data_IF_011286516154
#
_entry.id   IF_011286516154
#
_cell.length_a   1.000
_cell.length_b   1.000
_cell.length_c   1.000
_cell.angle_alpha   90.00
_cell.angle_beta   90.00
_cell.angle_gamma   90.00
#
_symmetry.space_group_name_H-M   'P 1'
#
loop_
_entity.id
_entity.type
_entity.pdbx_description
1 polymer ?
#
# COMPACT_ATOMS: atom_id res chain seq x y z
N UNK A 1 -8.05 52.92 44.61
CA UNK A 1 -8.92 51.88 44.43
C UNK A 1 -7.47 50.73 43.50
N UNK A 2 -6.45 50.16 44.00
CA UNK A 2 -6.61 49.21 45.33
C UNK A 2 -7.57 48.19 45.62
N UNK A 3 -6.71 47.28 45.30
CA UNK A 3 -7.00 45.96 46.19
C UNK A 3 -7.15 45.09 44.57
N UNK A 4 -6.65 44.03 44.72
CA UNK A 4 -6.05 42.90 45.75
C UNK A 4 -5.62 41.43 45.48
N UNK A 5 -4.18 41.23 45.92
CA UNK A 5 -3.83 40.04 45.75
C UNK A 5 -4.41 38.75 46.21
N UNK A 6 -4.31 38.00 45.42
CA UNK A 6 -4.68 36.38 46.29
C UNK A 6 -3.39 35.40 46.11
N UNK A 7 -2.99 35.21 46.55
CA UNK A 7 -1.76 33.95 46.76
C UNK A 7 -3.01 32.64 46.95
N UNK A 8 -2.65 31.75 46.52
CA UNK A 8 -2.78 30.18 47.07
C UNK A 8 -1.63 29.26 46.65
N UNK A 9 -0.83 28.71 47.58
CA UNK A 9 -0.65 27.60 47.63
C UNK A 9 -0.22 26.44 46.51
N UNK A 10 1.35 26.27 46.67
CA UNK A 10 2.01 25.44 46.89
C UNK A 10 2.09 23.74 47.03
N UNK A 11 1.21 22.64 46.44
CA UNK A 11 1.14 21.54 46.53
C UNK A 11 2.31 20.38 46.90
N UNK A 12 2.94 20.66 47.33
CA UNK A 12 4.16 19.54 47.38
C UNK A 12 3.43 18.11 47.76
N UNK A 13 3.37 17.21 46.94
CA UNK A 13 2.87 15.69 46.70
C UNK A 13 4.27 15.00 46.55
N UNK A 14 5.00 14.79 48.19
CA UNK A 14 5.73 13.31 48.20
C UNK A 14 5.02 12.51 47.52
N UNK A 15 5.82 11.87 46.30
CA UNK A 15 5.69 10.74 45.79
C UNK A 15 6.79 9.82 46.50
N UNK A 16 5.76 8.46 47.01
CA UNK A 16 7.06 7.58 47.84
C UNK A 16 7.22 6.85 47.25
N UNK A 17 8.32 6.39 46.23
CA UNK A 17 8.76 5.43 45.59
C UNK A 17 8.48 4.04 46.50
N UNK A 18 7.50 2.45 45.86
CA UNK A 18 7.55 1.54 45.93
C UNK A 18 9.20 1.02 46.14
N UNK A 19 9.99 0.21 46.86
CA UNK A 19 10.92 -0.55 46.68
C UNK A 19 10.82 -1.68 45.96
N UNK A 20 11.47 -2.57 45.05
CA UNK A 20 11.02 -3.78 44.84
C UNK A 20 11.97 -4.48 45.75
N UNK A 21 11.22 -5.69 46.36
CA UNK A 21 11.88 -6.33 47.11
C UNK A 21 13.03 -7.37 45.92
N UNK A 22 13.69 -8.30 46.53
CA UNK A 22 14.02 -9.48 45.61
C UNK A 22 13.53 -10.71 46.40
N UNK A 23 13.85 -11.38 45.58
CA UNK A 23 14.54 -13.33 45.66
C UNK A 23 13.10 -14.17 44.88
N UNK A 24 12.84 -13.83 43.44
CA UNK A 24 12.36 -15.63 43.52
C UNK A 24 13.48 -16.17 42.74
N UNK A 25 14.15 -17.16 42.65
CA UNK A 25 14.53 -17.91 41.89
C UNK A 25 14.02 -18.89 41.08
N UNK A 26 13.54 -18.93 39.90
CA UNK A 26 13.09 -19.50 39.08
C UNK A 26 14.01 -20.06 37.99
N UNK A 27 14.31 -21.17 37.84
CA UNK A 27 15.46 -21.47 36.58
C UNK A 27 15.41 -21.64 35.08
N UNK A 28 15.82 -20.85 34.60
CA UNK A 28 16.08 -20.97 33.10
C UNK A 28 15.50 -21.79 32.43
N UNK A 29 14.88 -22.46 31.66
CA UNK A 29 14.94 -23.69 30.69
C UNK A 29 15.55 -23.53 29.03
N UNK A 30 16.24 -23.33 29.14
CA UNK A 30 17.12 -23.40 27.84
C UNK A 30 16.38 -24.12 26.70
N UNK A 31 15.68 -23.54 26.06
CA UNK A 31 15.20 -24.04 24.71
C UNK A 31 16.03 -23.40 23.43
N UNK A 32 16.49 -24.87 23.09
CA UNK A 32 17.27 -24.51 22.25
C UNK A 32 16.59 -24.36 20.94
N UNK A 33 17.33 -23.03 20.00
CA UNK A 33 16.42 -23.46 18.69
C UNK A 33 16.82 -24.16 17.74
N UNK A 34 16.17 -25.22 16.82
CA UNK A 34 16.44 -25.82 15.69
C UNK A 34 16.62 -24.91 14.89
N UNK A 35 18.02 -24.85 14.22
CA UNK A 35 18.12 -24.21 12.63
C UNK A 35 17.53 -25.41 11.80
N UNK A 36 16.70 -24.51 11.44
CA UNK A 36 15.89 -25.20 10.03
C UNK A 36 16.34 -24.16 8.53
N UNK A 37 17.36 -24.27 8.45
CA UNK A 37 17.72 -23.41 7.10
C UNK A 37 16.58 -23.81 6.04
N UNK A 38 16.16 -23.08 5.00
CA UNK A 38 15.68 -23.57 4.05
C UNK A 38 16.52 -23.67 2.78
N UNK A 39 16.58 -24.31 2.05
CA UNK A 39 17.42 -24.76 0.76
C UNK A 39 17.42 -23.25 -0.31
N UNK A 40 18.94 -23.15 -0.79
CA UNK A 40 19.32 -21.79 -1.55
C UNK A 40 18.43 -22.28 -2.98
N UNK A 41 17.49 -21.16 -3.39
CA UNK A 41 16.66 -21.15 -5.31
C UNK A 41 17.66 -21.17 -5.85
N UNK A 42 17.58 -22.21 -6.76
CA UNK A 42 17.78 -22.76 -7.69
C UNK A 42 17.53 -21.68 -9.06
N UNK A 43 18.33 -20.25 -9.85
CA UNK A 43 18.24 -19.79 -10.57
C UNK A 43 17.29 -20.65 -11.51
N UNK A 44 15.91 -20.51 -12.05
CA UNK A 44 15.37 -20.38 -13.43
C UNK A 44 15.60 -19.66 -14.53
N UNK A 45 16.08 -19.56 -15.33
CA UNK A 45 16.43 -18.83 -16.64
C UNK A 45 14.73 -19.16 -17.29
N UNK A 46 14.13 -18.01 -17.55
CA UNK A 46 13.08 -18.17 -18.24
C UNK A 46 13.42 -17.15 -19.55
N UNK A 47 12.55 -18.15 -20.87
CA UNK A 47 12.63 -17.38 -22.43
C UNK A 47 11.62 -16.31 -22.55
N UNK A 48 11.89 -15.62 -23.11
CA UNK A 48 11.28 -14.22 -23.66
C UNK A 48 10.06 -14.72 -24.94
N UNK A 49 8.94 -14.30 -24.78
CA UNK A 49 7.53 -14.57 -25.42
C UNK A 49 6.35 -15.56 -25.20
N UNK A 50 5.52 -14.77 -24.74
CA UNK A 50 4.27 -15.69 -25.28
C UNK A 50 3.12 -13.95 -24.96
N UNK A 51 2.86 -13.07 -25.96
CA UNK A 51 1.57 -12.42 -25.52
C UNK A 51 0.24 -13.28 -25.13
N UNK A 52 -0.06 -13.24 -24.17
CA UNK A 52 -1.94 -13.65 -23.88
C UNK A 52 -2.25 -12.76 -23.55
N UNK A 53 -3.51 -11.65 -24.15
CA UNK A 53 -4.47 -11.61 -24.32
C UNK A 53 -5.44 -11.87 -22.88
N UNK A 54 -5.69 -11.72 -21.77
CA UNK A 54 -6.49 -11.94 -20.97
C UNK A 54 -7.99 -11.29 -21.05
N UNK A 55 -8.90 -12.35 -21.72
CA UNK A 55 -10.18 -12.16 -22.15
C UNK A 55 -10.54 -12.59 -20.44
N UNK A 56 -11.44 -11.71 -19.67
CA UNK A 56 -11.77 -11.69 -18.39
C UNK A 56 -13.34 -12.41 -18.88
N UNK A 57 -13.69 -13.63 -18.57
CA UNK A 57 -14.61 -14.38 -18.62
C UNK A 57 -15.18 -13.64 -17.61
N UNK A 58 -16.44 -12.34 -17.55
CA UNK A 58 -17.37 -12.10 -16.75
C UNK A 58 -18.61 -13.07 -17.07
N UNK A 59 -18.75 -13.98 -16.78
CA UNK A 59 -19.96 -14.91 -16.85
C UNK A 59 -19.52 -16.05 -15.35
N UNK A 60 -20.46 -15.63 -14.46
CA UNK A 60 -21.14 -16.49 -13.17
C UNK A 60 -21.17 -16.05 -12.04
N UNK A 61 -21.63 -14.13 -11.88
CA UNK A 61 -21.60 -14.21 -10.89
C UNK A 61 -23.16 -12.94 -10.32
N UNK A 62 -24.05 -13.65 -11.25
CA UNK A 62 -25.55 -13.28 -10.81
C UNK A 62 -26.70 -14.37 -11.00
N UNK A 63 -26.33 -15.56 -10.37
CA UNK A 63 -27.34 -16.45 -10.08
C UNK A 63 -27.71 -17.05 -8.98
N UNK A 64 -27.64 -16.09 -8.14
CA UNK A 64 -27.21 -16.51 -6.32
C UNK A 64 -28.52 -15.45 -5.48
N UNK A 65 -28.77 -14.04 -5.79
CA UNK A 65 -29.52 -13.15 -5.05
C UNK A 65 -31.19 -13.10 -5.18
N UNK A 66 -32.04 -14.31 -5.48
CA UNK A 66 -33.09 -13.88 -5.60
C UNK A 66 -34.23 -14.98 -5.65
N UNK A 67 -34.31 -15.44 -4.43
CA UNK A 67 -35.00 -16.48 -3.87
C UNK A 67 -35.91 -16.20 -3.03
N UNK A 68 -35.29 -15.36 -1.42
CA UNK A 68 -36.01 -14.92 -0.39
C UNK A 68 -37.53 -14.10 -0.21
N UNK A 69 -37.97 -13.01 -0.93
CA UNK A 69 -38.66 -12.15 -0.90
C UNK A 69 -40.11 -12.37 -1.13
N UNK A 70 -40.63 -13.44 -1.30
CA UNK A 70 -41.49 -13.91 -2.23
C UNK A 70 -42.49 -14.24 -1.05
N UNK A 71 -43.08 -13.67 -0.87
CA UNK A 71 -44.00 -14.60 0.75
C UNK A 71 -44.71 -13.83 1.61
N UNK A 72 -45.51 -12.40 1.00
CA UNK A 72 -46.12 -11.59 1.68
C UNK A 72 -46.79 -10.49 0.96
N UNK A 73 -47.56 -10.83 -0.63
CA UNK A 73 -48.67 -10.43 -0.86
C UNK A 73 -50.08 -11.14 -1.35
N UNK A 74 -50.80 -10.76 -0.75
CA UNK A 74 -52.16 -11.92 -0.38
C UNK A 74 -52.62 -12.14 -1.93
N UNK A 75 -52.98 -13.03 -2.34
CA UNK A 75 -53.41 -13.56 -3.18
C UNK A 75 -55.21 -13.16 -3.21
N UNK A 76 -55.86 -11.57 -3.43
CA UNK A 76 -57.21 -12.00 -4.46
C UNK A 76 -57.11 -12.53 -5.47
N UNK A 77 -58.36 -12.97 -5.67
CA UNK A 77 -59.00 -13.46 -6.88
C UNK A 77 -58.86 -12.31 -8.14
N UNK A 78 -57.59 -12.03 -8.21
CA UNK A 78 -57.90 -11.28 -9.97
C UNK A 78 -58.50 -12.43 -11.34
N UNK A 79 -59.53 -11.99 -11.73
CA UNK A 79 -60.65 -12.43 -12.54
C UNK A 79 -59.44 -11.73 -13.80
N UNK A 80 -58.90 -12.78 -14.67
CA UNK A 80 -57.81 -12.49 -16.10
C UNK A 80 -59.07 -12.03 -16.85
N UNK A 81 -58.91 -10.83 -17.36
CA UNK A 81 -59.83 -9.42 -17.83
C UNK A 81 -59.26 -10.58 -19.50
N UNK A 82 -59.86 -10.16 -20.76
CA UNK A 82 -59.56 -10.78 -22.49
C UNK A 82 -58.62 -10.47 -22.67
N UNK A 83 -57.06 -10.59 -22.48
CA UNK A 83 -55.88 -9.85 -22.91
C UNK A 83 -56.21 -10.17 -24.91
N UNK A 84 -56.18 -9.02 -25.29
CA UNK A 84 -56.39 -9.23 -26.81
C UNK A 84 -55.41 -10.22 -26.99
N UNK A 85 -55.86 -10.74 -27.97
CA UNK A 85 -54.93 -12.02 -29.10
C UNK A 85 -53.36 -12.10 -28.95
N UNK A 86 -52.60 -12.25 -27.82
CA UNK A 86 -51.18 -12.56 -28.58
C UNK A 86 -50.87 -12.70 -29.88
N UNK A 87 -50.58 -11.18 -30.34
CA UNK A 87 -50.10 -11.62 -31.97
C UNK A 87 -48.53 -11.84 -31.68
N UNK A 88 -48.19 -12.93 -32.20
CA UNK A 88 -46.67 -13.18 -32.13
C UNK A 88 -45.82 -12.57 -32.96
N UNK A 89 -45.82 -11.41 -32.10
CA UNK A 89 -44.23 -10.60 -32.95
C UNK A 89 -43.02 -11.67 -32.71
N UNK A 90 -42.79 -11.73 -34.14
CA UNK A 90 -41.20 -12.32 -34.14
C UNK A 90 -40.11 -11.63 -33.93
N UNK A 91 -39.62 -11.95 -32.53
CA UNK A 91 -38.51 -11.15 -31.74
C UNK A 91 -37.48 -11.57 -32.55
N UNK A 92 -37.38 -11.96 -33.40
CA UNK A 92 -35.75 -12.90 -33.87
C UNK A 92 -35.17 -11.84 -34.40
N UNK A 93 -36.29 -10.48 -35.10
CA UNK A 93 -35.41 -9.90 -35.68
C UNK A 93 -35.11 -8.71 -34.87
N UNK A 94 -35.15 -8.48 -33.87
CA UNK A 94 -35.05 -7.65 -32.61
C UNK A 94 -34.06 -8.19 -31.74
N UNK A 95 -33.49 -9.11 -31.53
CA UNK A 95 -32.73 -9.63 -30.44
C UNK A 95 -31.37 -9.54 -31.20
N UNK A 96 -30.77 -9.34 -32.07
CA UNK A 96 -29.66 -8.79 -32.97
C UNK A 96 -28.77 -7.43 -32.70
N UNK A 97 -30.33 -6.64 -32.64
CA UNK A 97 -30.21 -4.97 -32.63
C UNK A 97 -30.20 -4.82 -31.08
N UNK A 98 -30.76 -5.51 -30.14
CA UNK A 98 -30.45 -5.23 -28.63
C UNK A 98 -29.18 -5.65 -28.53
N UNK A 99 -28.87 -6.74 -28.48
CA UNK A 99 -27.50 -7.15 -28.71
C UNK A 99 -26.26 -6.17 -29.01
N UNK A 100 -26.07 -5.70 -30.32
CA UNK A 100 -25.94 -4.74 -31.05
C UNK A 100 -25.39 -3.64 -29.73
N UNK A 101 -26.70 -2.78 -29.74
CA UNK A 101 -26.70 -1.90 -29.00
C UNK A 101 -26.39 -1.60 -27.63
N UNK A 102 -26.49 -3.14 -26.73
CA UNK A 102 -25.71 -3.48 -25.68
C UNK A 102 -23.94 -3.27 -25.54
N UNK A 103 -23.51 -4.44 -26.76
CA UNK A 103 -22.15 -4.24 -26.94
C UNK A 103 -21.83 -2.86 -27.01
N UNK A 104 -22.48 -1.84 -28.25
CA UNK A 104 -21.96 -0.61 -28.29
C UNK A 104 -22.01 0.01 -27.19
N UNK A 105 -23.11 0.17 -25.87
CA UNK A 105 -22.84 1.17 -24.97
C UNK A 105 -22.21 0.43 -24.02
N UNK A 106 -21.83 -0.65 -23.51
CA UNK A 106 -20.63 -1.11 -23.16
C UNK A 106 -19.93 -0.55 -23.68
N UNK A 107 -18.77 -0.51 -24.55
CA UNK A 107 -18.21 0.23 -25.05
C UNK A 107 -17.72 1.41 -25.03
N UNK A 108 -19.44 2.18 -25.17
CA UNK A 108 -19.28 3.93 -24.73
C UNK A 108 -18.52 3.88 -23.59
N UNK A 109 -19.12 3.41 -22.90
CA UNK A 109 -19.17 3.26 -21.35
C UNK A 109 -17.42 3.34 -20.85
N UNK A 110 -17.23 2.03 -21.42
CA UNK A 110 -15.77 1.96 -21.26
C UNK A 110 -14.59 3.00 -21.59
N UNK A 111 -15.01 3.49 -22.58
CA UNK A 111 -14.01 4.46 -23.59
C UNK A 111 -14.35 5.69 -22.84
N UNK A 112 -15.47 6.34 -21.91
CA UNK A 112 -15.43 7.21 -21.68
C UNK A 112 -14.96 7.40 -19.81
N UNK A 113 -14.96 6.31 -19.42
CA UNK A 113 -14.25 5.94 -18.27
C UNK A 113 -12.79 6.43 -18.54
N UNK A 114 -12.30 5.73 -19.39
CA UNK A 114 -10.56 5.64 -20.08
C UNK A 114 -10.52 6.98 -20.21
N UNK A 115 -11.09 7.89 -21.02
CA UNK A 115 -10.94 9.05 -21.19
C UNK A 115 -11.13 10.14 -19.75
N UNK A 116 -12.36 9.82 -18.79
CA UNK A 116 -11.72 10.05 -17.28
C UNK A 116 -10.64 10.14 -16.54
N UNK A 117 -10.15 8.59 -16.45
CA UNK A 117 -8.70 8.21 -15.81
C UNK A 117 -7.67 8.96 -16.99
N UNK A 118 -7.75 9.44 -17.87
CA UNK A 118 -6.10 10.08 -18.53
C UNK A 118 -6.16 11.34 -18.72
N UNK A 119 -7.59 11.93 -17.97
CA UNK A 119 -8.21 13.65 -17.82
C UNK A 119 -6.99 13.43 -16.58
N UNK A 120 -7.46 12.44 -15.47
CA UNK A 120 -7.04 13.04 -13.86
C UNK A 120 -5.46 12.72 -13.83
N UNK A 121 -4.99 11.76 -14.84
CA UNK A 121 -3.42 11.71 -14.80
C UNK A 121 -2.48 12.84 -15.66
N UNK A 122 -3.43 13.28 -16.55
CA UNK A 122 -3.07 14.68 -17.03
C UNK A 122 -2.69 15.35 -15.75
N UNK A 123 -4.28 15.76 -15.17
CA UNK A 123 -4.00 16.72 -13.91
C UNK A 123 -2.96 16.86 -13.14
N UNK A 124 -3.03 15.14 -12.94
CA UNK A 124 -1.81 15.38 -12.04
C UNK A 124 -0.91 15.40 -12.28
N UNK A 125 -0.21 14.92 -13.94
CA UNK A 125 0.83 15.41 -14.21
C UNK A 125 1.71 16.55 -14.46
N UNK A 126 0.57 17.61 -14.94
CA UNK A 126 0.52 19.27 -15.06
C UNK A 126 1.12 19.58 -13.69
N UNK A 127 0.30 19.22 -12.53
CA UNK A 127 0.40 19.72 -10.97
C UNK A 127 1.92 19.51 -10.52
N UNK A 128 2.35 17.83 -11.31
CA UNK A 128 3.85 17.70 -10.60
C UNK A 128 4.58 18.74 -11.39
N UNK A 129 4.05 19.01 -12.64
CA UNK A 129 5.01 19.84 -13.23
C UNK A 129 5.53 21.12 -12.98
N UNK A 130 4.41 21.94 -12.57
CA UNK A 130 3.91 22.80 -11.78
C UNK A 130 5.01 22.85 -10.39
N UNK A 131 4.89 21.79 -9.70
CA UNK A 131 5.62 21.67 -8.30
C UNK A 131 7.28 21.28 -8.91
N UNK A 132 7.51 21.03 -9.83
CA UNK A 132 8.62 20.57 -10.26
C UNK A 132 8.78 22.21 -10.81
N UNK A 133 8.50 22.76 -11.47
CA UNK A 133 9.18 24.19 -11.92
C UNK A 133 9.50 25.09 -10.26
N UNK A 134 8.71 24.68 -9.39
CA UNK A 134 9.47 25.71 -8.29
C UNK A 134 10.63 24.82 -7.63
N UNK A 135 10.58 23.66 -7.51
CA UNK A 135 12.25 23.20 -7.03
C UNK A 135 12.78 23.36 -7.91
N UNK A 136 12.99 23.11 -8.88
CA UNK A 136 13.74 23.47 -10.38
C UNK A 136 14.52 24.71 -10.98
N UNK A 137 13.88 25.48 -10.75
CA UNK A 137 13.83 26.76 -10.61
C UNK A 137 16.42 27.19 -10.31
N UNK A 138 16.05 26.23 -9.27
CA UNK A 138 17.56 25.80 -9.24
C UNK A 138 18.31 25.15 -9.86
N UNK A 139 17.66 24.27 -10.86
CA UNK A 139 18.83 23.22 -11.44
C UNK A 139 17.89 22.56 -12.53
N UNK A 140 19.02 23.14 -13.79
CA UNK A 140 18.28 23.10 -15.19
C UNK A 140 18.71 22.08 -16.31
N UNK A 141 19.10 21.08 -15.48
CA UNK A 141 19.47 19.48 -16.02
C UNK A 141 18.66 18.48 -15.67
N UNK A 142 17.21 18.61 -15.91
CA UNK A 142 16.73 17.51 -15.33
C UNK A 142 15.14 17.30 -16.63
N UNK A 143 15.48 18.95 -17.51
CA UNK A 143 14.55 19.20 -18.55
C UNK A 143 14.04 17.77 -19.58
N UNK A 144 14.63 16.22 -19.13
CA UNK A 144 14.55 15.54 -20.28
C UNK A 144 12.78 14.70 -19.43
N UNK A 145 12.57 14.81 -18.24
CA UNK A 145 11.74 14.15 -17.57
C UNK A 145 9.95 14.79 -18.32
N UNK A 146 10.56 15.39 -19.20
CA UNK A 146 8.59 16.13 -19.71
C UNK A 146 8.18 15.35 -21.06
N UNK A 147 8.11 14.11 -21.33
CA UNK A 147 7.80 13.46 -22.38
C UNK A 147 6.14 12.90 -22.50
N UNK A 148 5.42 12.40 -21.34
CA UNK A 148 4.32 11.89 -21.24
C UNK A 148 3.08 13.02 -21.65
N UNK A 149 2.82 14.25 -20.99
CA UNK A 149 2.06 15.17 -21.23
C UNK A 149 1.47 15.29 -23.05
N UNK A 150 2.41 15.46 -23.81
CA UNK A 150 1.93 14.86 -25.09
C UNK A 150 1.58 13.96 -25.99
N UNK A 151 1.55 12.77 -25.19
CA UNK A 151 1.30 11.22 -25.00
C UNK A 151 -0.39 11.21 -24.37
N UNK A 152 -0.41 11.94 -23.41
CA UNK A 152 -1.66 11.96 -22.77
C UNK A 152 -2.66 12.44 -23.66
N UNK A 153 -2.06 13.69 -23.87
CA UNK A 153 -3.39 14.62 -24.72
C UNK A 153 -3.62 13.76 -26.61
N UNK A 154 -2.31 13.63 -27.08
CA UNK A 154 -3.00 12.85 -28.40
C UNK A 154 -3.75 11.85 -28.13
N UNK A 155 -3.68 10.98 -27.04
CA UNK A 155 -4.21 9.34 -27.07
C UNK A 155 -5.47 10.02 -26.12
N UNK A 156 -5.80 11.34 -25.81
CA UNK A 156 -7.51 11.88 -25.34
C UNK A 156 -8.21 12.18 -26.58
N UNK A 157 -6.95 12.94 -27.61
CA UNK A 157 -8.10 13.39 -28.79
C UNK A 157 -8.29 11.88 -29.46
N UNK A 158 -7.54 11.02 -29.53
CA UNK A 158 -8.33 9.93 -30.05
C UNK A 158 -9.42 9.15 -29.70
N UNK A 159 -9.22 9.38 -28.16
CA UNK A 159 -10.87 8.62 -27.53
C UNK A 159 -11.60 9.36 -27.68
N UNK A 160 -11.65 10.78 -27.58
CA UNK A 160 -12.71 11.60 -28.37
C UNK A 160 -13.64 11.45 -29.57
N UNK A 161 -12.84 11.39 -30.66
CA UNK A 161 -13.16 10.81 -32.02
C UNK A 161 -13.28 9.02 -31.64
N UNK A 162 -13.19 8.45 -30.93
CA UNK A 162 -13.92 7.17 -30.65
C UNK A 162 -15.56 6.99 -29.58
N UNK A 163 -15.46 8.03 -29.17
CA UNK A 163 -16.74 8.29 -28.06
C UNK A 163 -17.50 8.64 -29.10
N UNK A 164 -17.31 9.67 -29.75
CA UNK A 164 -18.33 10.36 -31.05
C UNK A 164 -18.91 9.33 -31.79
N UNK A 165 -17.79 8.69 -32.49
CA UNK A 165 -18.41 7.63 -33.29
C UNK A 165 -19.27 6.14 -32.55
N UNK A 166 -18.79 5.91 -31.66
CA UNK A 166 -19.73 4.95 -30.50
C UNK A 166 -21.40 5.70 -30.61
N UNK A 167 -21.55 7.01 -30.09
CA UNK A 167 -22.52 7.98 -29.97
C UNK A 167 -23.10 7.63 -31.00
N UNK A 168 -22.91 7.78 -32.03
CA UNK A 168 -23.24 7.97 -33.61
C UNK A 168 -24.07 6.70 -33.80
N UNK A 169 -22.78 5.70 -33.77
CA UNK A 169 -23.63 3.92 -33.79
C UNK A 169 -24.87 4.08 -32.77
N UNK A 170 -24.68 3.91 -31.21
CA UNK A 170 -25.79 3.78 -30.43
C UNK A 170 -26.93 4.34 -30.46
N UNK A 171 -26.91 5.87 -31.22
CA UNK A 171 -28.00 6.37 -31.46
C UNK A 171 -28.66 6.06 -33.11
N UNK A 172 -28.21 5.32 -34.08
CA UNK A 172 -28.31 4.95 -34.87
C UNK A 172 -29.26 3.26 -35.06
N UNK A 173 -28.37 2.79 -34.13
CA UNK A 173 -28.85 1.29 -33.35
C UNK A 173 -30.47 2.02 -32.37
N UNK A 174 -30.37 2.70 -31.71
CA UNK A 174 -31.43 3.33 -30.82
C UNK A 174 -32.63 3.97 -31.50
N UNK A 175 -32.42 4.69 -33.03
CA UNK A 175 -33.17 5.00 -34.27
C UNK A 175 -34.01 3.77 -34.59
N UNK A 176 -32.91 2.42 -35.36
CA UNK A 176 -33.69 1.34 -36.18
C UNK A 176 -34.14 0.96 -34.99
N UNK A 177 -34.25 0.43 -33.62
CA UNK A 177 -35.18 -0.29 -32.67
C UNK A 177 -36.56 0.23 -32.33
N UNK A 178 -36.55 1.83 -32.49
CA UNK A 178 -37.56 2.36 -32.20
C UNK A 178 -38.38 2.81 -33.52
N UNK A 179 -38.10 2.37 -34.37
CA UNK A 179 -38.90 2.00 -35.68
C UNK A 179 -39.53 0.87 -36.36
N UNK A 180 -38.70 -0.08 -35.64
CA UNK A 180 -39.19 -1.48 -35.50
C UNK A 180 -40.39 -2.34 -34.18
N UNK A 181 -39.90 -1.51 -33.52
CA UNK A 181 -40.87 -1.69 -32.04
C UNK A 181 -41.86 -0.96 -31.95
N UNK A 182 -42.24 0.46 -33.15
CA UNK A 182 -43.15 1.10 -32.80
C UNK A 182 -43.23 1.96 -31.23
N UNK A 183 -41.73 1.80 -30.60
CA UNK A 183 -41.38 2.70 -29.76
C UNK A 183 -42.42 4.05 -29.12
N UNK A 184 -42.71 3.88 -28.37
CA UNK A 184 -43.14 5.82 -28.24
C UNK A 184 -41.85 7.02 -28.16
N UNK A 185 -42.20 8.09 -29.14
CA UNK A 185 -41.20 8.72 -28.66
C UNK A 185 -40.13 8.94 -27.53
N UNK A 186 -39.04 9.25 -27.71
CA UNK A 186 -37.82 9.64 -26.18
C UNK A 186 -38.71 10.35 -25.00
N UNK A 187 -39.10 11.32 -25.62
CA UNK A 187 -40.25 12.32 -24.40
C UNK A 187 -41.15 11.50 -24.23
N UNK A 188 -41.81 10.41 -24.17
CA UNK A 188 -41.93 9.47 -23.52
C UNK A 188 -41.82 9.04 -21.85
N UNK A 189 -41.17 8.79 -22.38
CA UNK A 189 -39.70 7.50 -21.40
C UNK A 189 -38.87 8.06 -20.70
N UNK A 190 -38.82 9.57 -20.88
CA UNK A 190 -37.77 10.72 -20.10
C UNK A 190 -37.73 10.79 -18.54
N UNK A 191 -39.03 10.74 -18.14
CA UNK A 191 -39.23 10.54 -16.62
C UNK A 191 -38.89 9.56 -15.78
N UNK A 192 -39.17 8.84 -16.50
CA UNK A 192 -39.09 7.10 -16.18
C UNK A 192 -37.92 6.69 -16.45
N UNK A 193 -36.99 7.36 -17.29
CA UNK A 193 -35.29 6.95 -17.37
C UNK A 193 -34.70 7.82 -16.30
N UNK A 194 -35.18 9.47 -16.36
CA UNK A 194 -34.74 10.46 -15.07
C UNK A 194 -34.95 9.61 -13.46
N UNK A 195 -35.66 8.86 -13.75
CA UNK A 195 -36.03 8.72 -12.07
C UNK A 195 -35.36 7.06 -11.63
N UNK A 196 -35.12 6.34 -12.38
CA UNK A 196 -34.40 5.37 -12.92
C UNK A 196 -32.94 5.72 -12.67
N UNK A 197 -32.12 6.65 -13.40
CA UNK A 197 -30.86 7.42 -13.27
C UNK A 197 -30.89 7.76 -12.22
N UNK A 198 -31.67 8.73 -11.55
CA UNK A 198 -32.01 9.05 -10.16
C UNK A 198 -31.53 7.81 -9.24
N UNK A 199 -32.42 6.83 -9.15
CA UNK A 199 -31.93 5.61 -7.78
C UNK A 199 -30.56 4.89 -8.19
N UNK A 200 -30.25 4.82 -9.34
CA UNK A 200 -29.40 4.32 -9.33
C UNK A 200 -28.07 4.50 -9.29
N UNK A 201 -27.84 6.42 -9.35
CA UNK A 201 -27.00 7.24 -9.23
C UNK A 201 -26.90 7.10 -7.75
N UNK A 202 -28.08 7.41 -6.98
CA UNK A 202 -27.81 7.51 -5.44
C UNK A 202 -26.96 6.21 -5.32
N UNK A 203 -27.68 4.49 -4.96
CA UNK A 203 -27.03 3.66 -5.08
C UNK A 203 -25.38 3.71 -5.16
N UNK A 204 -25.20 3.85 -6.87
CA UNK A 204 -24.00 3.98 -6.99
C UNK A 204 -22.63 4.79 -6.39
N UNK A 205 -23.41 6.03 -5.98
CA UNK A 205 -22.27 7.00 -5.40
C UNK A 205 -22.41 6.31 -3.58
N UNK A 206 -23.47 5.68 -3.32
CA UNK A 206 -23.70 4.90 -1.49
C UNK A 206 -22.03 3.58 -1.70
N UNK A 207 -22.63 3.03 -2.82
CA UNK A 207 -21.53 1.94 -3.16
C UNK A 207 -19.93 2.19 -2.98
N UNK A 208 -20.15 3.45 -4.19
CA UNK A 208 -18.60 4.19 -4.13
C UNK A 208 -17.94 4.70 -2.78
N UNK A 209 -18.56 5.71 -1.61
CA UNK A 209 -18.35 5.99 -0.76
C UNK A 209 -17.88 4.93 0.40
N UNK A 210 -18.61 3.74 0.04
CA UNK A 210 -18.65 2.82 1.00
C UNK A 210 -17.21 2.27 0.71
N UNK A 211 -16.95 2.08 -0.92
CA UNK A 211 -15.44 1.37 -1.19
C UNK A 211 -14.58 2.09 -0.70
N UNK A 212 -14.41 3.89 -0.93
CA UNK A 212 -13.66 4.52 -0.36
C UNK A 212 -13.18 4.59 0.70
N UNK A 213 -13.93 4.82 1.66
CA UNK A 213 -13.99 4.35 3.28
C UNK A 213 -13.24 2.73 3.85
N UNK A 214 -13.38 1.90 2.64
CA UNK A 214 -12.94 0.67 3.15
C UNK A 214 -11.04 0.68 2.53
N UNK A 215 -11.34 1.99 1.53
CA UNK A 215 -9.78 1.54 1.08
C UNK A 215 -9.15 2.19 2.17
N UNK A 216 -9.72 3.10 2.51
CA UNK A 216 -9.06 4.53 3.30
C UNK A 216 -8.96 3.95 5.35
N UNK A 217 -9.65 2.78 5.48
CA UNK A 217 -9.54 1.87 6.90
C UNK A 217 -8.44 1.23 6.63
N UNK A 218 -8.23 0.53 5.34
CA UNK A 218 -6.82 -0.67 4.84
C UNK A 218 -5.86 0.32 4.88
N UNK A 219 -5.63 1.38 3.96
CA UNK A 219 -4.46 2.00 4.08
C UNK A 219 -4.00 2.67 5.42
N UNK A 220 -4.96 3.10 6.82
CA UNK A 220 -5.32 3.85 8.14
C UNK A 220 -4.02 2.08 8.51
N UNK A 221 -5.11 1.04 8.84
CA UNK A 221 -4.26 -0.36 9.21
C UNK A 221 -3.19 -0.35 8.91
N UNK A 222 -2.86 -0.58 7.39
CA UNK A 222 -1.09 -1.14 6.86
C UNK A 222 -0.19 0.00 7.76
N UNK A 223 -0.59 1.48 7.72
CA UNK A 223 0.45 2.70 8.48
C UNK A 223 0.25 2.26 9.87
N UNK A 224 -0.51 2.03 10.24
CA UNK A 224 -0.22 1.61 12.00
C UNK A 224 0.71 0.21 12.19
N UNK A 225 0.30 -0.75 11.39
CA UNK A 225 1.32 -1.83 11.44
C UNK A 225 2.64 -1.42 10.48
N UNK A 226 3.19 -0.51 9.89
CA UNK A 226 4.63 -0.09 9.46
C UNK A 226 4.97 0.52 10.73
N UNK A 227 4.03 1.16 11.36
CA UNK A 227 4.71 2.19 12.76
C UNK A 227 4.96 1.50 13.88
N UNK A 228 4.45 0.35 13.82
CA UNK A 228 4.15 -0.90 14.79
C UNK A 228 6.19 -1.71 14.52
N UNK A 229 6.25 -1.91 13.04
CA UNK A 229 7.20 -2.76 12.65
C UNK A 229 8.93 -1.34 13.24
N UNK A 230 8.45 -0.44 12.58
CA UNK A 230 9.86 1.02 12.99
C UNK A 230 10.15 0.88 13.93
N UNK A 231 8.93 0.83 15.37
CA UNK A 231 9.17 0.72 16.58
C UNK A 231 9.75 -0.30 17.31
N UNK A 232 9.56 -1.48 16.42
CA UNK A 232 10.44 -2.64 17.07
C UNK A 232 11.88 -2.43 16.30
N UNK A 233 11.80 -2.11 15.35
CA UNK A 233 13.83 -1.93 14.58
C UNK A 233 14.69 -0.87 15.31
N UNK A 234 13.34 -0.05 15.34
CA UNK A 234 14.58 1.06 16.44
C UNK A 234 14.91 0.24 17.78
N UNK A 235 14.07 -0.45 18.67
CA UNK A 235 14.74 -1.22 19.82
C UNK A 235 15.68 -2.11 19.21
N UNK A 236 15.65 -2.78 18.44
CA UNK A 236 16.27 -3.42 18.16
C UNK A 236 17.58 -3.20 17.50
N UNK A 237 17.82 -2.19 17.15
CA UNK A 237 18.85 -1.12 16.72
C UNK A 237 19.90 -0.76 17.68
N UNK A 238 18.96 -0.15 19.25
CA UNK A 238 19.38 0.29 19.94
C UNK A 238 20.20 -0.93 21.04
N UNK A 239 19.37 -2.14 20.28
CA UNK A 239 20.05 -3.51 21.70
C UNK A 239 21.19 -3.25 20.82
N UNK A 240 21.09 -3.78 19.78
CA UNK A 240 22.86 -4.16 19.16
C UNK A 240 23.79 -3.04 18.97
N UNK A 241 23.10 -1.66 18.86
CA UNK A 241 24.03 -0.51 19.46
C UNK A 241 24.64 -0.46 20.95
N UNK A 242 24.06 -1.18 21.80
CA UNK A 242 24.14 -1.95 23.39
C UNK A 242 25.67 -2.88 23.49
N UNK A 243 25.07 -3.49 22.65
CA UNK A 243 25.95 -5.18 22.41
C UNK A 243 27.31 -4.53 21.52
N UNK A 244 27.33 -3.75 20.81
CA UNK A 244 27.85 -3.26 20.06
C UNK A 244 29.57 -2.27 21.03
N UNK A 245 28.52 -1.54 21.96
CA UNK A 245 29.54 -0.73 22.86
C UNK A 245 30.12 -1.67 24.23
N UNK A 246 29.57 -3.02 24.40
CA UNK A 246 29.83 -3.96 25.43
C UNK A 246 31.66 -4.80 24.77
N UNK A 247 31.09 -4.89 23.06
CA UNK A 247 31.98 -5.89 22.56
C UNK A 247 33.51 -4.80 22.29
N UNK A 248 33.01 -3.75 22.25
CA UNK A 248 34.36 -2.85 22.25
C UNK A 248 35.20 -2.32 23.79
N UNK A 249 34.64 -2.25 24.61
CA UNK A 249 35.06 -2.21 26.14
C UNK A 249 35.46 -3.76 26.10
N UNK A 250 35.18 -4.95 26.07
CA UNK A 250 36.02 -5.48 26.37
C UNK A 250 37.55 -5.96 25.15
N UNK A 251 37.14 -5.63 24.18
CA UNK A 251 37.91 -5.69 23.06
C UNK A 251 39.54 -4.76 23.56
N UNK A 252 38.94 -3.45 24.59
CA UNK A 252 40.28 -2.59 24.90
C UNK A 252 40.73 -3.10 26.27
N UNK A 253 40.13 -4.12 26.90
CA UNK A 253 40.34 -4.75 28.30
C UNK A 253 41.62 -5.92 27.90
N UNK A 254 41.25 -6.67 26.76
CA UNK A 254 42.39 -8.05 26.52
C UNK A 254 43.11 -7.06 25.78
N UNK A 255 43.33 -5.83 24.81
CA UNK A 255 44.20 -5.09 24.78
C UNK A 255 45.63 -4.25 25.67
N UNK A 256 44.55 -4.03 27.01
CA UNK A 256 45.46 -3.55 27.67
C UNK A 256 45.60 -4.58 28.64
N UNK A 257 45.51 -5.68 28.96
CA UNK A 257 46.12 -6.85 29.50
C UNK A 257 47.16 -7.88 28.18
N UNK A 258 46.88 -7.73 27.27
CA UNK A 258 48.04 -8.31 26.18
C UNK A 258 49.44 -7.32 26.68
N UNK A 259 48.97 -5.79 26.35
CA UNK A 259 50.21 -4.76 26.81
C UNK A 259 50.48 -5.51 28.04
N UNK A 260 50.44 -5.33 29.19
CA UNK A 260 50.66 -5.44 30.79
C UNK A 260 51.46 -6.58 30.27
N UNK A 261 50.98 -8.30 29.76
CA UNK A 261 52.01 -8.98 29.48
C UNK A 261 53.44 -9.54 29.08
N UNK A 262 52.97 -8.10 27.90
CA UNK A 262 54.16 -7.96 27.14
C UNK A 262 55.36 -6.57 27.57
N UNK A 263 54.37 -5.79 28.31
CA UNK A 263 55.46 -5.19 29.15
C UNK A 263 56.05 -6.05 30.40
N UNK A 264 55.04 -7.24 31.07
CA UNK A 264 56.32 -8.26 32.12
C UNK A 264 57.01 -9.09 31.74
N UNK A 265 57.05 -9.36 30.38
CA UNK A 265 57.88 -10.30 29.75
C UNK A 265 59.20 -9.54 29.66
N UNK A 266 59.32 -8.14 29.19
CA UNK A 266 60.62 -7.24 28.84
C UNK A 266 61.22 -7.49 29.80
N UNK A 267 61.35 -8.29 31.55
CA UNK A 267 61.96 -8.17 32.65
C UNK A 267 62.05 -9.26 32.93
N UNK A 268 61.95 -10.51 32.06
CA UNK A 268 61.81 -12.15 32.63
C UNK A 268 62.91 -12.46 31.89
N UNK A 269 64.01 -12.97 32.81
CA UNK A 269 65.32 -13.35 32.08
C UNK A 269 65.38 -15.00 32.08
N UNK A 270 64.50 -15.25 32.27
CA UNK A 270 64.10 -16.89 32.08
C UNK A 270 63.99 -17.51 30.84
N UNK A 271 64.18 -18.44 29.85
CA UNK A 271 63.41 -19.11 28.42
C UNK A 271 62.35 -20.10 28.75
N UNK A 272 62.17 -20.41 29.63
CA UNK A 272 60.87 -21.26 30.49
C UNK A 272 59.52 -20.56 30.61
N UNK A 273 59.83 -19.11 30.96
CA UNK A 273 58.50 -18.25 31.46
C UNK A 273 58.36 -17.97 29.97
N UNK A 274 59.23 -17.51 28.64
CA UNK A 274 58.30 -16.67 27.59
C UNK A 274 57.44 -17.79 26.67
N UNK A 275 57.33 -19.19 27.03
CA UNK A 275 56.59 -19.80 26.39
C UNK A 275 54.80 -20.18 26.76
N UNK A 276 54.81 -20.12 27.93
CA UNK A 276 53.84 -20.00 28.44
C UNK A 276 52.78 -18.77 27.85
N UNK A 277 53.80 -17.14 28.11
CA UNK A 277 52.88 -16.29 27.70
C UNK A 277 53.41 -15.66 26.01
N UNK A 278 53.98 -16.76 25.28
CA UNK A 278 53.47 -16.97 24.06
C UNK A 278 52.30 -17.53 23.57
N UNK A 279 51.79 -18.31 24.48
CA UNK A 279 51.01 -19.29 24.27
C UNK A 279 49.51 -18.55 24.46
N UNK A 280 49.68 -17.34 25.73
CA UNK A 280 48.66 -16.82 26.00
C UNK A 280 48.11 -15.60 25.05
N UNK A 281 49.05 -15.15 24.50
CA UNK A 281 48.93 -13.98 23.75
C UNK A 281 48.76 -14.74 22.48
N UNK A 282 48.55 -15.42 21.60
CA UNK A 282 48.16 -16.04 20.19
C UNK A 282 46.77 -16.55 20.95
N UNK A 283 46.39 -16.59 22.22
CA UNK A 283 45.01 -17.14 22.21
C UNK A 283 44.02 -16.12 22.51
N UNK A 284 44.79 -14.76 23.19
CA UNK A 284 43.99 -13.67 22.73
C UNK A 284 43.89 -12.60 21.06
N UNK A 285 45.25 -12.84 20.93
CA UNK A 285 44.65 -12.86 19.32
C UNK A 285 43.52 -13.38 18.27
N UNK A 286 43.64 -14.68 18.31
CA UNK A 286 42.48 -15.47 17.88
C UNK A 286 40.91 -15.08 18.55
N UNK A 287 41.09 -14.86 19.68
CA UNK A 287 39.69 -14.22 20.59
C UNK A 287 39.47 -12.88 20.12
N UNK A 288 40.42 -11.61 20.19
CA UNK A 288 39.80 -11.07 19.19
C UNK A 288 40.15 -10.66 17.62
N UNK A 289 40.26 -11.53 17.13
CA UNK A 289 39.88 -11.98 15.43
C UNK A 289 38.57 -12.12 15.30
N UNK A 290 37.85 -13.31 16.44
CA UNK A 290 36.64 -13.83 16.49
C UNK A 290 35.59 -12.50 16.87
N UNK A 291 35.83 -11.76 17.85
CA UNK A 291 35.23 -10.75 18.23
C UNK A 291 35.03 -9.17 17.07
N UNK A 292 36.33 -9.04 16.27
CA UNK A 292 36.40 -8.26 15.01
C UNK A 292 35.34 -8.62 13.93
N UNK A 293 35.74 -10.10 13.55
CA UNK A 293 34.42 -10.63 12.79
C UNK A 293 33.13 -10.35 13.17
N UNK A 294 32.45 -10.71 13.99
CA UNK A 294 31.18 -10.33 15.22
C UNK A 294 30.81 -8.83 14.69
N UNK A 295 31.55 -8.35 14.58
CA UNK A 295 31.11 -6.53 15.00
C UNK A 295 30.96 -6.16 14.28
N UNK A 296 32.51 -6.68 12.80
CA UNK A 296 32.15 -6.46 10.97
C UNK A 296 30.63 -6.62 10.47
N UNK A 297 30.28 -8.08 10.98
CA UNK A 297 28.78 -8.65 10.72
C UNK A 297 27.57 -7.77 10.85
N UNK A 298 27.89 -7.68 12.31
CA UNK A 298 26.59 -6.60 12.96
C UNK A 298 26.85 -5.36 12.14
N UNK A 299 27.66 -4.94 12.36
CA UNK A 299 27.73 -3.33 11.55
C UNK A 299 27.42 -3.26 9.85
N UNK A 300 27.84 -4.74 8.96
CA UNK A 300 26.73 -4.66 7.36
C UNK A 300 25.52 -4.83 8.17
N UNK A 301 24.91 -5.50 8.92
CA UNK A 301 23.26 -5.56 9.10
C UNK A 301 23.07 -3.96 9.77
N UNK A 302 23.52 -3.55 10.32
CA UNK A 302 23.27 -2.34 10.95
C UNK A 302 23.21 -1.21 9.62
N UNK A 303 23.90 -1.01 8.56
CA UNK A 303 24.01 -0.15 7.38
C UNK A 303 22.92 -0.47 6.52
N UNK A 304 22.22 -1.56 6.65
CA UNK A 304 20.71 -2.23 5.88
C UNK A 304 19.62 -2.04 6.61
N UNK A 305 19.21 -2.16 8.00
CA UNK A 305 19.10 -1.66 8.87
C UNK A 305 18.73 0.05 8.58
N UNK A 306 19.84 0.43 8.53
CA UNK A 306 19.37 2.42 8.96
C UNK A 306 19.11 2.83 7.70
N UNK A 307 19.30 1.75 6.35
CA UNK A 307 18.59 2.43 5.62
C UNK A 307 17.44 2.43 5.75
N UNK A 308 16.56 1.89 5.24
CA UNK A 308 15.01 0.96 5.59
C UNK A 308 14.85 2.06 6.42
N UNK A 309 15.03 2.47 7.39
CA UNK A 309 14.76 3.28 8.79
C UNK A 309 14.69 4.63 8.17
N UNK A 310 15.61 4.96 7.86
CA UNK A 310 15.55 6.70 6.80
C UNK A 310 14.34 6.74 5.49
N UNK A 311 14.56 5.49 4.40
CA UNK A 311 13.56 5.47 3.62
C UNK A 311 12.25 5.75 4.24
N UNK A 312 12.04 5.29 5.24
CA UNK A 312 10.80 5.14 6.23
C UNK A 312 9.87 6.29 6.86
N UNK A 313 11.24 7.15 6.93
CA UNK A 313 11.32 8.56 7.83
C UNK A 313 11.03 9.58 6.83
N UNK A 314 11.37 9.13 5.30
CA UNK A 314 11.68 10.28 4.40
C UNK A 314 9.97 9.69 3.79
N UNK A 315 9.55 8.57 3.90
CA UNK A 315 8.10 8.57 3.20
C UNK A 315 6.95 9.02 4.12
N UNK A 316 7.63 8.75 5.18
CA UNK A 316 6.36 9.56 6.34
C UNK A 316 6.30 10.96 6.56
N UNK A 317 7.51 11.66 6.55
CA UNK A 317 7.77 13.34 6.13
C UNK A 317 7.03 13.47 4.57
N UNK A 318 6.44 12.86 4.22
CA UNK A 318 6.12 13.08 2.86
C UNK A 318 4.86 13.10 3.04
N UNK A 319 4.39 11.93 3.82
CA UNK A 319 2.71 11.94 3.79
C UNK A 319 2.24 12.90 4.86
N UNK A 320 2.84 13.06 5.90
CA UNK A 320 2.61 14.31 6.49
C UNK A 320 2.65 15.52 6.27
N UNK A 321 3.32 15.63 5.67
CA UNK A 321 3.41 17.08 4.42
C UNK A 321 1.85 17.68 4.73
N UNK A 322 1.34 18.63 5.51
CA UNK A 322 0.24 18.84 5.00
C UNK A 322 -0.38 19.37 3.43
N UNK A 323 0.21 20.62 3.09
CA UNK A 323 0.49 20.56 1.65
C UNK A 323 0.07 19.37 0.85
N UNK A 324 -0.08 18.17 0.93
CA UNK A 324 -0.13 17.13 0.24
C UNK A 324 -1.56 16.26 0.35
N UNK A 325 -1.94 16.46 1.83
CA UNK A 325 -3.29 16.52 1.98
C UNK A 325 -4.41 17.25 1.91
N UNK A 326 -4.32 18.70 1.40
CA UNK A 326 -5.07 19.51 0.76
C UNK A 326 -5.55 19.54 -0.31
N UNK A 327 -5.22 18.73 -1.08
CA UNK A 327 -5.04 18.55 -2.36
C UNK A 327 -5.35 17.25 -3.24
#
# INVERSE_FOLDING_TARGET
MDGDGTNQSALNASVTHPQPTANDPRPYRLSQPAANFPPILQHATVPPGQNSNSTVSVEQSTRQVARDDASSYGTGPVTPGPFPNSTGYDLSHIVPDLFQLNQASCSLHSKKLEKKTLEAELAWELKNQERAKSVWSQHPSMSSLISTVPQIIDRLSILDAEIEREEIACQELMGSLQKTLRLPPPSFWSDTVAKIEAGFGEKLKAESAAQEDRITKKMQDEMKKMQTDTKKAQTEMRKAQAETKKMQAEIKKTLEEKEAILNGTSNASGENDTSDLRERVEKMDEELKKVRETVEYQSGTHKGIRKQVFDLQLWQAKMEDPESQAN
#
